data_IF_189016511898
#
_entry.id   IF_189016511898
#
_cell.length_a   1.000
_cell.length_b   1.000
_cell.length_c   1.000
_cell.angle_alpha   90.00
_cell.angle_beta   90.00
_cell.angle_gamma   90.00
#
_symmetry.space_group_name_H-M   'P 1'
#
loop_
_entity.id
_entity.type
_entity.pdbx_description
1 polymer ?
#
# COMPACT_ATOMS: atom_id res chain seq x y z
N UNK A 1 0.74 0.14 -9.03
CA UNK A 1 0.68 -1.34 -8.45
C UNK A 1 -0.49 -1.25 -7.78
N UNK A 2 -1.40 -2.32 -8.49
CA UNK A 2 -2.90 -2.66 -7.98
C UNK A 2 -2.84 -4.37 -7.54
N UNK A 3 -2.63 -4.98 -6.22
CA UNK A 3 -2.48 -6.30 -5.79
C UNK A 3 -4.20 -6.95 -6.12
N UNK A 4 -4.45 -8.20 -6.42
CA UNK A 4 -5.46 -8.44 -6.62
C UNK A 4 -5.53 -10.27 -6.29
N UNK A 5 -6.70 -10.42 -5.59
CA UNK A 5 -7.14 -11.84 -5.65
C UNK A 5 -8.91 -12.02 -5.07
N UNK A 6 -9.64 -12.44 -6.08
CA UNK A 6 -10.82 -12.20 -6.19
C UNK A 6 -11.45 -11.00 -6.23
N UNK A 7 -10.98 -10.02 -7.36
CA UNK A 7 -11.07 -8.64 -7.36
C UNK A 7 -11.97 -8.37 -8.88
N UNK A 8 -12.60 -9.68 -9.60
CA UNK A 8 -13.53 -9.74 -10.96
C UNK A 8 -14.39 -8.28 -10.90
N UNK A 9 -15.22 -8.27 -9.81
CA UNK A 9 -16.19 -6.62 -9.78
C UNK A 9 -15.60 -5.50 -9.81
N UNK A 10 -14.27 -5.24 -8.89
CA UNK A 10 -13.77 -3.91 -9.05
C UNK A 10 -12.77 -3.28 -9.95
N UNK A 11 -11.89 -4.66 -10.51
CA UNK A 11 -10.36 -4.33 -11.24
C UNK A 11 -10.55 -3.47 -12.24
N UNK A 12 -11.90 -3.52 -13.58
CA UNK A 12 -11.91 -3.09 -14.71
C UNK A 12 -12.21 -1.16 -14.44
N UNK A 13 -13.05 -1.25 -13.45
CA UNK A 13 -13.24 0.27 -12.93
C UNK A 13 -12.07 0.92 -12.13
N UNK A 14 -11.24 -0.17 -11.80
CA UNK A 14 -9.90 0.59 -11.52
C UNK A 14 -9.17 0.97 -12.39
N UNK A 15 -8.99 0.21 -13.64
CA UNK A 15 -7.79 0.33 -14.54
C UNK A 15 -8.44 1.43 -15.06
N UNK A 16 -9.95 1.38 -15.43
CA UNK A 16 -10.59 3.06 -16.46
C UNK A 16 -10.40 4.10 -15.64
N UNK A 17 -10.51 4.36 -14.14
CA UNK A 17 -10.58 5.38 -13.46
C UNK A 17 -8.60 5.65 -13.43
N UNK A 18 -8.24 4.78 -13.31
CA UNK A 18 -6.46 5.18 -13.39
C UNK A 18 -6.48 5.94 -14.23
N UNK A 19 -6.58 5.06 -15.93
CA UNK A 19 -5.96 5.59 -17.17
C UNK A 19 -6.63 7.22 -17.19
N UNK A 20 -8.00 7.02 -16.76
CA UNK A 20 -8.73 8.53 -16.63
C UNK A 20 -7.89 9.80 -15.86
N UNK A 21 -7.27 9.04 -14.93
CA UNK A 21 -7.06 10.13 -13.56
C UNK A 21 -5.24 10.89 -13.71
N UNK A 22 -4.37 9.81 -14.84
CA UNK A 22 -3.34 10.28 -14.93
C UNK A 22 -2.90 9.35 -16.46
N UNK A 23 -2.39 10.64 -17.17
CA UNK A 23 -1.58 9.63 -18.89
C UNK A 23 -0.16 9.37 -18.34
N UNK A 24 0.55 9.83 -17.61
CA UNK A 24 1.94 9.60 -17.17
C UNK A 24 2.15 8.33 -16.12
N UNK A 25 1.22 7.71 -16.24
CA UNK A 25 1.07 6.44 -14.97
C UNK A 25 1.08 4.83 -15.47
N UNK A 26 2.00 3.86 -15.41
CA UNK A 26 1.49 2.86 -15.80
C UNK A 26 1.16 2.09 -15.16
N UNK A 27 -0.09 1.26 -15.17
CA UNK A 27 -0.60 0.42 -14.23
C UNK A 27 -0.35 -1.03 -14.63
N UNK A 28 0.67 -1.74 -12.99
CA UNK A 28 0.44 -3.07 -13.35
C UNK A 28 -0.03 -4.08 -12.06
N UNK A 29 -1.21 -4.50 -12.36
CA UNK A 29 -2.12 -6.02 -11.87
C UNK A 29 -1.27 -6.80 -11.96
N UNK A 30 -1.30 -6.90 -10.39
CA UNK A 30 -0.39 -8.19 -9.66
C UNK A 30 -1.81 -9.22 -9.26
N UNK A 31 -1.64 -10.13 -9.93
CA UNK A 31 -2.61 -10.92 -9.59
C UNK A 31 -1.83 -12.16 -9.22
N UNK A 32 -2.38 -12.84 -7.94
CA UNK A 32 -2.14 -13.37 -7.09
C UNK A 32 -3.15 -14.82 -7.35
N UNK A 33 -3.21 -15.70 -8.97
CA UNK A 33 -3.39 -16.67 -9.00
C UNK A 33 -5.40 -16.38 -8.87
N UNK A 34 -5.42 -15.39 -9.01
CA UNK A 34 -7.22 -15.42 -8.35
C UNK A 34 -8.32 -16.51 -9.16
N UNK A 35 -9.12 -17.07 -8.67
CA UNK A 35 -10.01 -18.32 -9.38
C UNK A 35 -11.40 -17.48 -9.64
N UNK A 36 -11.82 -16.40 -9.53
CA UNK A 36 -12.71 -16.14 -10.33
C UNK A 36 -12.54 -15.29 -11.41
N UNK A 37 -11.46 -15.38 -12.39
CA UNK A 37 -11.50 -15.07 -13.58
C UNK A 37 -10.53 -13.48 -13.76
N UNK A 38 -10.60 -12.77 -12.03
CA UNK A 38 -10.00 -11.68 -11.79
C UNK A 38 -8.41 -11.11 -13.04
N UNK A 39 -7.60 -12.52 -12.98
CA UNK A 39 -6.52 -12.43 -13.52
C UNK A 39 -7.14 -12.13 -15.27
N UNK A 40 -7.65 -13.06 -16.09
CA UNK A 40 -8.27 -12.95 -17.69
C UNK A 40 -9.16 -11.57 -17.89
N UNK A 41 -9.79 -11.22 -16.78
CA UNK A 41 -10.33 -10.01 -17.12
C UNK A 41 -8.97 -8.66 -16.84
N UNK A 42 -8.13 -9.11 -16.50
CA UNK A 42 -7.39 -7.70 -16.43
C UNK A 42 -5.97 -7.96 -18.00
N UNK A 43 -6.04 -9.10 -17.76
CA UNK A 43 -5.55 -9.25 -19.09
C UNK A 43 -6.01 -8.74 -21.01
N UNK A 44 -7.65 -8.64 -20.98
CA UNK A 44 -8.18 -8.25 -21.46
C UNK A 44 -8.34 -6.46 -21.55
N UNK A 45 -7.70 -6.42 -20.65
CA UNK A 45 -7.17 -4.12 -20.56
C UNK A 45 -6.12 -4.26 -20.71
N UNK A 46 -4.94 -5.18 -21.30
CA UNK A 46 -3.52 -4.49 -21.01
C UNK A 46 -3.74 -3.73 -22.62
N UNK A 47 -3.05 -2.55 -22.64
CA UNK A 47 -2.10 -2.00 -23.39
C UNK A 47 -0.62 -1.74 -23.37
N UNK A 48 -0.59 -0.70 -23.85
CA UNK A 48 0.90 0.10 -23.80
C UNK A 48 1.47 0.69 -22.68
N UNK A 49 0.34 0.84 -21.85
CA UNK A 49 0.31 1.51 -20.35
C UNK A 49 -0.53 0.60 -19.16
N UNK A 50 -1.41 -0.51 -19.54
CA UNK A 50 -1.68 -1.73 -18.99
C UNK A 50 -0.85 -2.67 -18.68
N UNK A 51 -0.14 -3.60 -17.96
CA UNK A 51 0.77 -4.61 -17.50
C UNK A 51 -0.35 -5.57 -16.46
N UNK A 52 -0.09 -7.11 -16.64
CA UNK A 52 -0.76 -8.13 -15.64
C UNK A 52 0.72 -8.52 -15.59
N UNK A 53 0.85 -8.80 -14.57
CA UNK A 53 1.92 -9.92 -13.24
C UNK A 53 1.01 -11.06 -12.91
N UNK A 54 1.00 -12.47 -13.44
CA UNK A 54 0.61 -13.29 -12.65
C UNK A 54 1.57 -13.79 -11.99
N UNK A 55 1.07 -14.52 -10.64
CA UNK A 55 1.66 -14.85 -9.68
C UNK A 55 1.29 -16.54 -9.22
N UNK A 56 1.91 -17.51 -9.34
CA UNK A 56 1.35 -18.64 -9.17
C UNK A 56 0.38 -19.24 -8.10
N UNK A 57 0.53 -18.25 -6.89
CA UNK A 57 -0.49 -18.51 -5.84
C UNK A 57 -0.83 -17.16 -5.00
N UNK A 58 -1.31 -17.66 -3.94
CA UNK A 58 -1.97 -16.37 -3.64
C UNK A 58 -0.66 -16.15 -1.96
N UNK A 59 0.06 -15.46 -2.24
CA UNK A 59 1.40 -15.13 -1.56
C UNK A 59 0.73 -14.26 -0.10
N UNK A 60 -0.16 -13.39 -0.34
CA UNK A 60 -0.15 -12.40 0.32
C UNK A 60 0.25 -10.98 0.23
N UNK A 61 -0.30 -9.81 0.64
CA UNK A 61 0.24 -8.80 0.07
C UNK A 61 1.83 -8.11 0.18
N UNK A 62 1.86 -8.63 1.40
CA UNK A 62 3.22 -7.93 1.18
C UNK A 62 4.11 -8.29 -0.08
N UNK A 63 4.35 -10.14 -0.92
CA UNK A 63 4.74 -10.70 -1.58
C UNK A 63 4.41 -10.80 -3.04
N UNK A 64 3.37 -10.05 -3.06
CA UNK A 64 2.17 -9.25 -4.54
C UNK A 64 3.36 -7.88 -4.74
N UNK A 65 3.23 -6.70 -3.25
CA UNK A 65 4.06 -5.89 -3.72
C UNK A 65 5.51 -5.76 -4.01
N UNK A 66 6.54 -6.89 -3.48
CA UNK A 66 7.79 -7.44 -3.79
C UNK A 66 7.93 -7.39 -5.08
N UNK A 67 6.77 -8.69 -5.98
CA UNK A 67 7.16 -8.85 -7.09
C UNK A 67 6.81 -7.82 -7.84
N UNK A 68 5.35 -6.86 -7.90
CA UNK A 68 5.47 -5.44 -8.37
C UNK A 68 6.74 -4.66 -8.59
N UNK A 69 7.62 -4.52 -7.20
CA UNK A 69 8.64 -3.78 -6.96
C UNK A 69 9.33 -4.33 -7.83
N UNK A 70 9.92 -5.58 -7.59
CA UNK A 70 10.51 -5.94 -8.61
C UNK A 70 10.44 -5.61 -10.12
N UNK A 71 9.44 -6.08 -10.59
CA UNK A 71 9.03 -5.77 -12.21
C UNK A 71 9.18 -4.74 -12.65
N UNK A 72 8.70 -3.58 -11.80
CA UNK A 72 8.98 -2.26 -12.33
C UNK A 72 10.64 -1.47 -11.82
N UNK A 73 11.49 -2.34 -10.81
CA UNK A 73 12.83 -1.41 -10.67
C UNK A 73 13.71 -2.43 -11.95
N UNK A 74 13.44 -3.41 -12.74
CA UNK A 74 13.94 -3.80 -13.61
C UNK A 74 13.53 -3.05 -15.02
N UNK A 75 12.54 -2.70 -15.02
CA UNK A 75 12.31 -1.54 -15.88
C UNK A 75 12.78 -0.44 -15.67
N UNK A 76 13.22 0.29 -15.10
CA UNK A 76 13.98 1.49 -14.62
C UNK A 76 12.82 2.52 -14.24
N UNK A 77 11.77 2.26 -14.27
CA UNK A 77 10.64 2.95 -12.89
C UNK A 77 11.30 4.00 -11.85
N UNK A 78 11.29 4.52 -11.55
CA UNK A 78 11.10 5.93 -10.95
C UNK A 78 10.69 5.86 -9.26
N UNK A 79 9.26 5.84 -9.69
CA UNK A 79 8.21 5.74 -8.09
C UNK A 79 7.31 4.52 -8.57
N UNK A 80 7.23 4.05 -7.52
CA UNK A 80 6.02 2.98 -7.60
C UNK A 80 4.98 3.11 -6.41
N UNK A 81 3.31 3.47 -7.04
CA UNK A 81 3.04 3.71 -6.30
C UNK A 81 2.20 2.43 -5.30
N UNK A 82 1.67 2.24 -4.54
CA UNK A 82 0.84 1.28 -3.77
C UNK A 82 -0.89 1.81 -4.23
N UNK A 83 -1.53 0.38 -4.31
CA UNK A 83 -2.65 1.10 -4.35
C UNK A 83 -3.68 -0.30 -4.29
N UNK A 84 -5.23 -0.38 -3.19
CA UNK A 84 -5.74 -1.73 -3.20
C UNK A 84 -6.99 -1.58 -4.52
N UNK A 85 -7.13 -2.73 -4.77
CA UNK A 85 -8.45 -3.12 -5.42
C UNK A 85 -9.53 -2.93 -5.73
N UNK A 86 -10.22 -2.79 -4.22
CA UNK A 86 -11.26 -3.23 -3.48
C UNK A 86 -12.13 -2.05 -3.91
N UNK A 87 -11.68 -0.76 -4.85
CA UNK A 87 -12.32 0.56 -4.91
C UNK A 87 -12.21 1.61 -3.54
N UNK A 88 -11.74 1.47 -1.97
CA UNK A 88 -11.23 1.97 -0.91
C UNK A 88 -10.73 3.19 -1.51
N UNK A 89 -9.72 3.00 -2.06
CA UNK A 89 -8.57 4.16 -2.62
C UNK A 89 -9.64 4.78 -3.93
N UNK A 90 -9.34 6.13 -3.94
CA UNK A 90 -9.94 6.69 -5.05
C UNK A 90 -8.85 7.22 -6.08
N UNK A 91 -8.77 6.23 -7.72
CA UNK A 91 -8.07 6.55 -8.21
C UNK A 91 -7.55 8.21 -8.50
N UNK A 92 -8.41 9.07 -8.90
CA UNK A 92 -8.78 10.07 -9.35
C UNK A 92 -7.68 11.69 -8.12
N UNK A 93 -7.14 10.69 -6.49
CA UNK A 93 -6.36 11.44 -6.57
C UNK A 93 -4.79 10.94 -6.16
N UNK A 94 -4.47 9.75 -7.08
CA UNK A 94 -3.28 9.59 -7.28
C UNK A 94 -2.46 11.16 -7.53
N UNK A 95 -2.66 11.88 -8.25
CA UNK A 95 -2.03 13.41 -8.15
C UNK A 95 -1.77 13.50 -7.31
N UNK A 96 -2.03 13.37 -6.16
CA UNK A 96 -1.77 14.08 -4.95
C UNK A 96 -0.33 12.84 -4.44
N UNK A 97 0.04 12.36 -4.63
CA UNK A 97 0.96 11.39 -4.28
C UNK A 97 2.23 11.84 -5.05
N UNK A 98 1.97 11.79 -6.50
CA UNK A 98 2.64 12.55 -7.69
C UNK A 98 2.91 14.22 -7.53
N UNK A 99 2.03 14.31 -7.23
CA UNK A 99 2.36 16.00 -7.20
C UNK A 99 3.34 16.24 -5.69
N UNK A 100 3.57 15.51 -4.54
CA UNK A 100 4.38 15.39 -3.85
C UNK A 100 5.46 14.75 -4.05
N UNK A 101 5.78 13.71 -4.40
CA UNK A 101 6.82 12.93 -5.11
C UNK A 101 8.12 13.61 -4.81
N UNK A 102 8.53 14.44 -5.79
CA UNK A 102 9.86 15.22 -5.92
C UNK A 102 10.65 15.91 -4.85
N UNK A 103 11.72 15.16 -4.71
CA UNK A 103 12.23 15.33 -3.27
C UNK A 103 11.75 14.53 -1.83
N UNK A 104 10.97 13.64 -2.31
CA UNK A 104 10.51 12.56 -0.93
C UNK A 104 11.17 11.69 -1.17
N UNK A 105 10.83 10.32 -0.40
CA UNK A 105 11.58 9.24 -0.78
C UNK A 105 10.31 8.14 -0.73
N UNK A 106 8.99 8.68 0.01
CA UNK A 106 7.99 7.88 0.75
C UNK A 106 6.72 8.61 0.94
N UNK A 107 6.09 8.84 0.19
CA UNK A 107 4.75 9.92 0.30
C UNK A 107 3.51 9.07 0.87
N UNK A 108 3.07 9.23 2.21
CA UNK A 108 1.74 8.51 3.02
C UNK A 108 0.69 9.00 2.45
N UNK A 109 -0.61 8.42 1.75
CA UNK A 109 -1.81 8.29 1.44
C UNK A 109 -2.44 8.39 3.05
N UNK A 110 -2.80 9.75 3.95
CA UNK A 110 -3.22 10.07 5.29
C UNK A 110 -4.68 10.12 5.47
N UNK A 111 -5.06 8.95 5.77
CA UNK A 111 -6.93 9.47 6.32
C UNK A 111 -7.21 10.53 7.27
N UNK A 112 -6.37 10.35 7.97
CA UNK A 112 -6.71 11.14 9.30
C UNK A 112 -5.66 12.71 9.57
N UNK A 113 -5.57 13.32 8.37
CA UNK A 113 -5.11 14.71 8.49
C UNK A 113 -6.03 15.74 7.99
N UNK A 114 -6.29 16.73 8.30
CA UNK A 114 -6.94 17.76 7.59
C UNK A 114 -6.70 17.89 6.07
N UNK A 115 -8.00 17.71 5.45
CA UNK A 115 -8.30 17.46 4.29
C UNK A 115 -8.09 15.76 3.81
N UNK A 116 -8.08 14.95 4.91
CA UNK A 116 -8.51 13.70 4.56
C UNK A 116 -9.98 13.17 5.38
N UNK A 117 -10.28 11.90 4.61
CA UNK A 117 -11.70 11.81 4.86
C UNK A 117 -11.64 9.89 4.70
N UNK A 118 -12.77 9.29 5.54
CA UNK A 118 -13.23 8.25 5.98
C UNK A 118 -15.00 7.91 5.60
N UNK A 119 -15.23 7.79 4.90
CA UNK A 119 -16.36 7.77 3.99
C UNK A 119 -16.93 6.09 4.52
N UNK A 120 -18.53 6.28 4.95
CA UNK A 120 -19.39 4.93 5.46
C UNK A 120 -18.36 3.74 6.16
N UNK A 121 -17.10 4.42 6.78
CA UNK A 121 -17.04 3.36 7.95
C UNK A 121 -18.10 3.60 9.33
N UNK A 122 -18.49 2.40 9.97
CA UNK A 122 -18.65 2.81 11.38
C UNK A 122 -17.76 3.28 12.66
N UNK A 123 -18.28 4.34 13.23
CA UNK A 123 -17.28 4.46 14.53
C UNK A 123 -16.47 4.15 14.83
N UNK A 124 -16.65 2.92 14.97
CA UNK A 124 -16.03 1.80 16.34
C UNK A 124 -14.36 1.61 15.36
N UNK A 125 -14.92 1.20 13.72
CA UNK A 125 -13.70 1.24 12.95
C UNK A 125 -12.71 2.10 12.63
N UNK A 126 -13.25 3.13 12.69
CA UNK A 126 -12.48 4.53 12.54
C UNK A 126 -11.72 4.57 13.96
N UNK A 127 -12.45 4.48 15.24
CA UNK A 127 -11.57 4.55 16.64
C UNK A 127 -10.54 3.07 16.75
N UNK A 128 -10.82 2.31 15.88
CA UNK A 128 -9.76 0.86 15.70
C UNK A 128 -8.36 1.40 15.26
N UNK A 129 -9.19 1.92 13.57
CA UNK A 129 -7.73 2.19 13.06
C UNK A 129 -6.84 3.11 13.47
N UNK A 130 -7.74 4.92 14.33
CA UNK A 130 -7.04 5.65 14.86
C UNK A 130 -5.97 4.88 16.08
N UNK A 131 -6.39 4.25 17.13
CA UNK A 131 -5.64 3.87 18.02
C UNK A 131 -4.60 3.10 17.32
N UNK A 132 -4.81 2.15 16.53
CA UNK A 132 -4.02 1.39 16.09
C UNK A 132 -2.50 1.79 15.45
N UNK A 133 -2.87 3.03 14.71
CA UNK A 133 -2.08 4.06 13.90
C UNK A 133 -1.44 4.86 15.20
N UNK A 134 -1.94 5.32 16.26
CA UNK A 134 -1.43 5.92 17.40
C UNK A 134 -0.05 4.93 18.11
N UNK A 135 -0.60 3.91 18.47
CA UNK A 135 0.17 2.87 18.70
C UNK A 135 1.46 2.79 18.25
N UNK A 136 1.11 1.89 16.81
CA UNK A 136 2.30 1.72 15.83
C UNK A 136 3.13 3.11 16.39
N UNK A 137 2.79 4.18 16.02
CA UNK A 137 4.09 5.32 15.59
C UNK A 137 4.32 6.13 16.95
N UNK A 138 3.84 5.45 18.23
CA UNK A 138 4.24 5.25 19.82
C UNK A 138 5.31 4.35 19.88
N UNK A 139 4.92 3.09 19.71
CA UNK A 139 5.88 1.89 19.82
C UNK A 139 7.64 2.20 18.76
N UNK A 140 7.06 2.64 17.61
CA UNK A 140 8.15 3.11 16.74
C UNK A 140 9.04 4.32 17.08
N UNK A 141 8.17 5.60 17.64
CA UNK A 141 9.03 6.49 17.71
C UNK A 141 8.63 7.59 16.73
N UNK A 142 7.34 7.11 15.96
CA UNK A 142 7.50 7.51 14.64
C UNK A 142 6.06 8.45 14.61
N UNK A 143 6.05 10.27 14.02
CA UNK A 143 5.37 11.03 14.09
C UNK A 143 4.22 11.28 12.97
N UNK A 144 3.93 10.07 12.00
CA UNK A 144 3.35 10.15 11.05
C UNK A 144 1.50 9.34 11.54
N UNK A 145 0.77 10.61 10.91
CA UNK A 145 -0.85 10.16 11.10
C UNK A 145 -1.26 9.13 10.77
N UNK A 146 -0.97 8.20 9.61
CA UNK A 146 -1.34 6.88 9.23
C UNK A 146 -0.34 5.92 8.81
N UNK A 147 -0.04 5.22 9.41
CA UNK A 147 1.04 4.03 9.08
C UNK A 147 0.45 3.07 8.22
N UNK A 148 -1.38 2.85 8.23
CA UNK A 148 -1.87 1.99 8.24
C UNK A 148 -2.03 1.79 6.42
N UNK A 149 -2.17 2.65 5.80
CA UNK A 149 -3.00 3.46 4.68
C UNK A 149 -2.38 2.40 3.36
N UNK A 150 -2.73 1.69 2.51
CA UNK A 150 -2.22 1.11 1.43
C UNK A 150 -1.80 2.29 0.11
N UNK A 151 -2.14 3.80 0.09
CA UNK A 151 -2.38 4.32 -0.95
C UNK A 151 -0.62 5.01 -0.59
N UNK A 152 0.17 4.81 -1.19
CA UNK A 152 1.62 5.41 -0.94
C UNK A 152 2.11 5.13 -2.36
N UNK A 153 3.13 6.20 -2.25
CA UNK A 153 3.98 6.64 -3.12
C UNK A 153 5.76 6.39 -2.53
N UNK A 154 6.30 5.73 -3.58
CA UNK A 154 7.50 5.29 -2.94
C UNK A 154 8.74 5.38 -3.78
N UNK A 155 10.21 6.04 -3.66
CA UNK A 155 11.10 5.93 -4.74
C UNK A 155 11.94 4.83 -4.83
N UNK A 156 12.63 4.96 -5.95
CA UNK A 156 13.60 3.77 -6.62
C UNK A 156 14.57 3.47 -5.46
N UNK A 157 14.86 4.28 -4.97
CA UNK A 157 16.57 4.72 -4.04
C UNK A 157 15.60 3.66 -2.12
N UNK A 158 14.42 3.85 -2.20
CA UNK A 158 13.39 3.54 -1.03
C UNK A 158 13.28 1.78 -1.74
N UNK A 159 12.90 1.61 -2.79
CA UNK A 159 12.95 -0.31 -3.12
C UNK A 159 14.21 -0.19 -3.02
N UNK A 160 15.09 -0.08 -3.15
CA UNK A 160 16.23 -0.57 -3.12
C UNK A 160 17.00 -0.71 -1.55
N UNK A 161 16.18 0.06 -0.53
CA UNK A 161 16.19 -0.06 0.09
C UNK A 161 15.41 -1.39 1.36
N UNK A 162 14.34 -1.60 0.31
CA UNK A 162 13.54 -2.37 0.61
C UNK A 162 14.13 -3.65 0.71
N UNK A 163 14.49 -4.22 -0.73
CA UNK A 163 15.01 -5.06 -0.73
C UNK A 163 16.44 -5.75 -0.46
N UNK A 164 17.37 -5.14 0.06
CA UNK A 164 18.31 -5.29 1.32
C UNK A 164 17.90 -5.55 2.41
N UNK A 165 16.95 -4.82 3.01
CA UNK A 165 16.21 -5.06 4.31
C UNK A 165 16.16 -6.32 4.37
N UNK A 166 15.55 -7.03 4.20
CA UNK A 166 14.83 -8.43 3.61
C UNK A 166 13.44 -8.36 4.49
N UNK A 167 12.06 -7.94 4.12
CA UNK A 167 11.20 -7.67 4.80
C UNK A 167 10.53 -9.22 4.94
N UNK A 168 10.06 -9.22 6.24
CA UNK A 168 9.56 -9.79 7.43
C UNK A 168 8.34 -10.05 7.72
N UNK A 169 7.23 -9.29 7.14
CA UNK A 169 5.73 -9.33 7.21
C UNK A 169 5.38 -9.41 5.68
N UNK A 170 4.28 -10.22 6.19
CA UNK A 170 3.02 -10.76 4.54
C UNK A 170 1.79 -10.20 4.34
N UNK A 171 1.22 -9.66 5.69
CA UNK A 171 -0.12 -9.08 6.05
C UNK A 171 0.19 -7.61 5.74
N UNK A 172 -0.86 -6.78 6.98
CA UNK A 172 -1.17 -4.95 7.23
C UNK A 172 -0.02 -4.93 7.63
N UNK A 173 1.13 -5.64 8.28
CA UNK A 173 2.28 -5.20 8.75
C UNK A 173 3.73 -4.83 7.70
N UNK A 174 3.42 -5.08 6.77
CA UNK A 174 3.86 -4.63 5.59
C UNK A 174 4.31 -3.14 5.38
N UNK A 175 3.14 -2.37 5.56
CA UNK A 175 2.69 -1.29 5.72
C UNK A 175 3.61 -0.55 7.04
N UNK A 176 3.47 -1.13 7.77
CA UNK A 176 4.52 -0.11 8.93
C UNK A 176 6.22 -0.64 8.79
N UNK A 177 6.40 -2.05 8.03
CA UNK A 177 7.65 -2.51 7.92
C UNK A 177 8.56 -1.04 6.73
N UNK A 178 7.56 -0.70 6.03
CA UNK A 178 8.00 -0.20 4.88
C UNK A 178 8.84 1.67 5.45
N UNK A 179 7.50 2.05 6.29
CA UNK A 179 7.80 3.37 7.12
C UNK A 179 9.34 2.89 7.87
N UNK A 180 8.82 1.64 8.96
CA UNK A 180 10.55 1.84 9.95
C UNK A 180 11.67 1.74 8.61
N UNK A 181 11.60 0.98 7.63
CA UNK A 181 12.90 0.63 6.80
C UNK A 181 13.21 2.20 6.25
N UNK A 182 12.26 2.64 5.96
CA UNK A 182 12.62 4.44 5.37
C UNK A 182 13.31 5.18 6.68
N UNK A 183 12.26 5.14 7.55
CA UNK A 183 12.94 5.65 8.71
C UNK A 183 14.52 5.48 9.23
N UNK A 184 14.49 4.21 9.25
CA UNK A 184 16.00 3.67 9.46
C UNK A 184 17.49 4.40 8.84
N UNK A 185 16.84 4.41 7.03
CA UNK A 185 17.74 4.45 6.13
C UNK A 185 17.55 5.91 5.80
N UNK A 186 16.96 7.06 6.99
CA UNK A 186 16.65 8.58 6.97
C UNK A 186 16.08 9.08 5.58
N UNK A 187 15.38 7.92 5.65
CA UNK A 187 14.57 8.58 3.73
C UNK A 187 13.56 9.73 4.18
N UNK A 188 13.19 10.65 3.36
CA UNK A 188 12.38 11.91 3.52
C UNK A 188 10.72 11.39 2.94
N UNK A 189 10.02 11.57 4.10
CA UNK A 189 8.59 10.87 4.13
C UNK A 189 7.87 12.30 4.36
N UNK A 190 7.01 12.09 3.44
CA UNK A 190 5.78 13.49 3.16
C UNK A 190 4.04 12.73 3.82
N UNK A 191 3.45 13.41 4.55
CA UNK A 191 2.01 12.71 4.60
C UNK A 191 1.13 13.65 3.55
N UNK A 192 0.39 13.22 2.68
CA UNK A 192 -0.99 13.95 1.80
C UNK A 192 -2.18 13.30 2.18
N UNK A 193 -3.43 13.90 2.05
CA UNK A 193 -5.02 13.36 2.68
C UNK A 193 -5.30 12.92 1.18
N UNK A 194 -6.07 11.76 1.55
CA UNK A 194 -6.57 11.02 0.78
C UNK A 194 -8.18 10.47 1.24
N UNK A 195 -8.95 10.16 0.55
CA UNK A 195 -10.49 9.98 0.66
C UNK A 195 -9.93 8.79 0.71
N UNK A 196 -10.97 7.59 1.74
CA UNK A 196 -11.12 6.23 1.78
C UNK A 196 -12.53 5.79 2.10
N UNK A 197 -12.79 5.47 0.79
CA UNK A 197 -14.44 4.56 1.15
C UNK A 197 -14.51 3.41 1.63
N UNK A 198 -15.46 3.48 2.31
CA UNK A 198 -15.91 1.64 2.36
C UNK A 198 -16.19 0.95 1.26
N UNK A 199 -15.91 -0.26 1.18
CA UNK A 199 -15.75 -1.10 -0.04
C UNK A 199 -17.17 -1.21 -0.41
N UNK A 200 -17.66 -1.07 -1.69
CA UNK A 200 -18.72 -1.43 -1.96
C UNK A 200 -19.15 -2.90 -2.37
N UNK A 201 -18.44 -3.62 -3.01
CA UNK A 201 -18.35 -5.34 -3.15
C UNK A 201 -16.85 -6.13 -2.60
N UNK A 202 -17.16 -7.20 -2.31
CA UNK A 202 -15.87 -7.91 -1.82
C UNK A 202 -16.22 -8.25 -0.25
N UNK A 203 -15.55 -9.35 0.10
CA UNK A 203 -15.32 -9.55 1.78
C UNK A 203 -13.51 -8.95 2.09
N UNK A 204 -13.97 -8.70 3.18
CA UNK A 204 -12.61 -8.00 3.71
C UNK A 204 -11.36 -9.18 3.99
N UNK A 205 -10.69 -9.02 3.27
CA UNK A 205 -9.27 -10.25 3.54
C UNK A 205 -8.55 -9.75 4.80
N UNK A 206 -8.74 -8.49 5.89
CA UNK A 206 -8.69 -8.77 6.97
C UNK A 206 -9.06 -9.94 7.87
N UNK A 207 -8.28 -10.71 8.03
CA UNK A 207 -8.25 -12.03 9.39
C UNK A 207 -7.77 -11.61 10.87
N UNK A 208 -8.42 -11.58 11.78
CA UNK A 208 -7.88 -11.05 12.88
C UNK A 208 -6.37 -12.27 13.32
N UNK A 209 -5.91 -12.81 12.60
CA UNK A 209 -4.88 -13.16 12.44
C UNK A 209 -3.61 -12.55 12.26
N UNK A 210 -4.05 -11.79 10.76
CA UNK A 210 -2.80 -10.57 10.43
C UNK A 210 -2.43 -9.67 11.68
N UNK A 211 -4.27 -8.64 11.92
CA UNK A 211 -3.87 -8.06 12.91
C UNK A 211 -3.46 -8.38 14.07
N UNK A 212 -3.35 -9.30 14.64
CA UNK A 212 -2.31 -9.83 15.71
C UNK A 212 -0.91 -10.17 15.27
N UNK A 213 -0.56 -10.42 14.16
CA UNK A 213 0.79 -10.50 13.69
C UNK A 213 1.56 -8.76 13.08
N UNK A 214 0.55 -7.94 13.09
CA UNK A 214 0.79 -6.59 12.96
C UNK A 214 1.03 -5.83 14.30
N UNK A 215 0.24 -6.34 15.17
CA UNK A 215 0.57 -6.09 16.78
C UNK A 215 1.70 -6.86 17.66
N UNK A 216 2.41 -7.25 17.34
CA UNK A 216 3.48 -8.37 17.86
C UNK A 216 4.44 -7.91 17.21
N UNK A 217 4.69 -8.02 15.95
CA UNK A 217 5.98 -7.10 15.62
C UNK A 217 6.12 -5.93 15.61
N UNK A 218 4.84 -5.01 15.37
CA UNK A 218 5.03 -3.62 15.99
C UNK A 218 5.63 -3.54 17.42
N UNK A 219 5.13 -4.46 18.56
CA UNK A 219 5.78 -4.60 19.59
C UNK A 219 6.95 -4.72 20.03
N UNK A 220 7.90 -6.00 19.28
CA UNK A 220 8.83 -6.47 18.97
C UNK A 220 9.72 -5.13 18.56
N UNK A 221 9.33 -4.67 17.23
CA UNK A 221 10.17 -3.56 16.68
C UNK A 221 10.33 -2.59 17.59
N UNK A 222 9.47 -1.76 18.64
CA UNK A 222 9.16 -1.21 19.92
C UNK A 222 10.34 -1.63 20.88
N UNK A 223 10.34 -2.85 21.21
CA UNK A 223 11.38 -3.24 22.13
C UNK A 223 12.76 -3.16 21.50
N UNK A 224 12.89 -3.50 20.44
CA UNK A 224 14.41 -3.57 20.05
C UNK A 224 14.88 -2.28 19.48
N UNK A 225 13.96 -1.23 19.40
CA UNK A 225 14.35 0.25 19.47
C UNK A 225 14.80 0.46 20.92
N UNK A 226 13.91 0.52 22.03
CA UNK A 226 14.78 0.84 23.12
C UNK A 226 15.93 0.48 23.81
N UNK A 227 16.13 -1.07 23.32
CA UNK A 227 17.27 -1.87 23.38
C UNK A 227 18.34 -1.11 22.61
N UNK A 228 18.37 -1.45 21.42
CA UNK A 228 20.02 -0.43 20.78
C UNK A 228 19.52 1.36 20.62
N UNK A 229 19.12 2.11 21.01
CA UNK A 229 19.33 3.23 21.42
C UNK A 229 19.89 3.70 23.00
N UNK A 230 20.72 2.84 23.03
CA UNK A 230 21.68 3.37 24.37
C UNK A 230 23.03 3.16 23.90
#
# INVERSE_FOLDING_TARGET
MVPTYNEIANISDVILRLKSASAEVDILVVDDNSPDGTGALADSLVDSRTHVLHRSEKGGLGPAYLAGFTWGYDRGYEYFVEMDADGSHQPEEIFRLLAAAPGHDLVLGTRWMPGGLVLNWPISRRLISRFGTRYASLALGLSFRDLTSGYRLLSRQLIEDIFTSQLTTIGYGFQIEIVRIANAHKRIIVEVPITFVERVAGNSKMSGKIVVEAWRKTTLWGFQRMVYRR
#
